data_IF_270922027181
#
_entry.id   IF_270922027181
#
_cell.length_a   1.000
_cell.length_b   1.000
_cell.length_c   1.000
_cell.angle_alpha   90.00
_cell.angle_beta   90.00
_cell.angle_gamma   90.00
#
_symmetry.space_group_name_H-M   'P 1'
#
loop_
_entity.id
_entity.type
_entity.pdbx_description
1 polymer ?
#
# COMPACT_ATOMS: atom_id res chain seq x y z
N UNK A 1 -15.94 0.95 14.41
CA UNK A 1 -16.18 1.38 13.26
C UNK A 1 -15.65 2.64 12.44
N UNK A 2 -15.21 3.24 13.06
CA UNK A 2 -14.26 4.69 12.01
C UNK A 2 -12.92 3.61 11.94
N UNK A 3 -12.27 2.84 12.32
CA UNK A 3 -10.95 2.45 12.05
C UNK A 3 -10.99 1.94 10.22
N UNK A 4 -12.44 1.24 10.29
CA UNK A 4 -12.62 0.47 8.83
C UNK A 4 -13.01 1.41 7.56
N UNK A 5 -13.39 2.49 8.23
CA UNK A 5 -13.90 3.46 6.99
C UNK A 5 -12.65 4.35 7.01
N UNK A 6 -11.72 4.58 7.79
CA UNK A 6 -10.49 5.71 7.41
C UNK A 6 -9.63 4.72 7.03
N UNK A 7 -9.81 3.40 6.88
CA UNK A 7 -7.92 2.59 6.04
C UNK A 7 -8.94 2.59 4.65
N UNK A 8 -10.25 2.13 4.78
CA UNK A 8 -10.62 2.37 3.12
C UNK A 8 -10.94 2.98 2.27
N UNK A 9 -10.93 4.51 2.81
CA UNK A 9 -10.49 6.01 2.58
C UNK A 9 -9.19 6.00 1.98
N UNK A 10 -8.45 5.69 2.79
CA UNK A 10 -6.75 5.56 2.77
C UNK A 10 -5.93 4.82 1.73
N UNK A 11 -6.97 3.71 1.80
CA UNK A 11 -6.64 2.69 0.16
C UNK A 11 -7.10 3.15 -0.94
N UNK A 12 -8.38 4.07 -0.51
CA UNK A 12 -8.70 4.76 -2.34
C UNK A 12 -7.67 5.39 -2.27
N UNK A 13 -7.45 6.40 -1.33
CA UNK A 13 -6.64 7.72 -2.21
C UNK A 13 -4.73 7.10 -2.39
N UNK A 14 -4.94 5.92 -1.69
CA UNK A 14 -3.42 4.93 -2.17
C UNK A 14 -3.59 4.95 -3.23
N UNK A 15 -5.03 4.35 -3.77
CA UNK A 15 -4.80 3.73 -5.10
C UNK A 15 -5.35 4.55 -6.49
N UNK A 16 -5.36 5.89 -6.11
CA UNK A 16 -5.58 6.86 -6.79
C UNK A 16 -4.46 7.50 -7.11
N UNK A 17 -3.59 7.99 -5.93
CA UNK A 17 -2.24 8.05 -6.16
C UNK A 17 -1.47 7.21 -6.98
N UNK A 18 -1.40 5.65 -7.05
CA UNK A 18 -0.78 5.01 -8.08
C UNK A 18 -1.23 5.22 -8.85
N UNK A 19 -2.45 4.98 -9.46
CA UNK A 19 -3.17 5.41 -10.85
C UNK A 19 -2.27 6.94 -11.23
N UNK A 20 -2.40 7.45 -10.84
CA UNK A 20 -1.89 9.16 -11.11
C UNK A 20 -0.40 8.80 -11.63
N UNK A 21 0.11 7.98 -10.66
CA UNK A 21 1.89 8.03 -11.11
C UNK A 21 2.02 7.31 -12.27
N UNK A 22 1.16 6.40 -12.46
CA UNK A 22 1.38 5.33 -13.38
C UNK A 22 1.51 6.14 -15.03
N UNK A 23 0.40 6.99 -15.13
CA UNK A 23 -0.16 7.90 -15.92
C UNK A 23 1.04 9.18 -15.91
N UNK A 24 1.47 9.84 -15.17
CA UNK A 24 1.86 10.82 -15.14
C UNK A 24 3.46 10.40 -15.47
N UNK A 25 4.04 9.57 -15.26
CA UNK A 25 5.16 9.22 -15.80
C UNK A 25 5.24 8.18 -16.74
N UNK A 26 3.79 7.68 -17.44
CA UNK A 26 4.04 7.02 -18.31
C UNK A 26 4.50 5.33 -18.24
N UNK A 27 4.70 4.81 -17.12
CA UNK A 27 5.35 3.93 -16.80
C UNK A 27 4.31 2.77 -15.76
N UNK A 28 4.83 1.56 -16.07
CA UNK A 28 4.25 0.53 -14.77
C UNK A 28 4.47 0.74 -13.37
N UNK A 29 3.46 0.71 -12.39
CA UNK A 29 3.54 0.13 -11.37
C UNK A 29 2.70 -0.81 -10.67
N UNK A 30 3.60 -0.94 -9.47
CA UNK A 30 2.94 -2.87 -9.04
C UNK A 30 2.68 -2.05 -7.66
N UNK A 31 1.70 -2.14 -6.74
CA UNK A 31 1.22 -2.50 -5.17
C UNK A 31 1.56 -3.52 -4.96
N UNK A 32 2.39 -3.76 -4.00
CA UNK A 32 2.57 -5.01 -3.08
C UNK A 32 2.14 -5.12 -1.76
N UNK A 33 1.27 -6.24 -1.31
CA UNK A 33 0.60 -6.18 -0.17
C UNK A 33 1.15 -7.25 0.90
N UNK A 34 2.00 -6.43 1.71
CA UNK A 34 2.97 -7.66 2.56
C UNK A 34 2.32 -7.67 4.30
N UNK A 35 2.60 -8.45 5.42
CA UNK A 35 2.28 -9.05 6.06
C UNK A 35 1.21 -8.65 6.30
N UNK A 36 0.07 -9.67 5.52
CA UNK A 36 -1.49 -10.14 5.93
C UNK A 36 -1.37 -11.34 6.08
N UNK A 37 -1.92 -12.47 6.49
CA UNK A 37 -3.02 -11.29 7.39
C UNK A 37 -2.75 -11.17 8.67
N UNK A 38 -3.13 -10.04 9.46
CA UNK A 38 -2.69 -9.23 10.40
C UNK A 38 -3.84 -8.36 11.63
N UNK A 39 -3.28 -8.78 12.62
CA UNK A 39 -4.52 -8.02 13.47
C UNK A 39 -3.55 -7.27 14.61
N UNK A 40 -2.41 -7.28 13.86
CA UNK A 40 -1.32 -6.41 15.09
C UNK A 40 -0.89 -4.36 13.98
N UNK A 41 -1.47 -5.08 13.22
CA UNK A 41 -1.25 -3.72 12.20
C UNK A 41 0.17 -3.61 11.41
N UNK A 42 0.70 -5.02 11.20
CA UNK A 42 2.04 -5.47 10.89
C UNK A 42 2.04 -5.73 9.51
N UNK A 43 1.16 -4.44 8.44
CA UNK A 43 1.41 -5.09 7.36
C UNK A 43 1.59 -3.84 6.38
N UNK A 44 1.93 -3.48 5.11
CA UNK A 44 2.31 -2.13 4.61
C UNK A 44 1.57 -2.85 2.62
N UNK A 45 1.35 -1.54 2.57
CA UNK A 45 1.30 -1.69 1.03
C UNK A 45 2.20 -1.00 0.27
N UNK A 46 3.47 -1.46 -0.64
CA UNK A 46 4.19 -0.14 -1.36
C UNK A 46 3.81 -0.60 -2.65
N UNK A 47 4.01 0.91 -3.57
CA UNK A 47 4.15 1.11 -4.75
C UNK A 47 5.30 1.28 -5.40
N UNK A 48 6.01 0.45 -6.10
CA UNK A 48 6.84 0.50 -6.98
C UNK A 48 6.93 -0.16 -8.23
N UNK A 49 8.21 0.32 -8.93
CA UNK A 49 8.44 0.28 -10.34
C UNK A 49 8.68 -0.84 -10.49
N UNK A 50 8.58 -1.60 -9.59
CA UNK A 50 9.30 -3.46 -10.26
C UNK A 50 7.87 -4.30 -9.66
N UNK A 51 8.05 -5.39 -10.50
CA UNK A 51 6.88 -6.14 -10.37
C UNK A 51 6.92 -7.38 -9.12
N UNK A 52 8.52 -7.62 -8.83
CA UNK A 52 8.85 -8.70 -7.53
C UNK A 52 9.41 -7.87 -6.14
N UNK A 53 8.62 -8.36 -5.61
CA UNK A 53 8.49 -7.90 -4.01
C UNK A 53 10.13 -7.82 -3.86
N UNK A 54 11.02 -8.92 -3.98
CA UNK A 54 12.41 -8.86 -3.96
C UNK A 54 13.29 -8.25 -4.30
N UNK A 55 13.11 -7.46 -5.34
CA UNK A 55 13.55 -6.14 -6.10
C UNK A 55 13.36 -5.12 -5.70
N UNK A 56 12.17 -5.03 -4.51
CA UNK A 56 11.91 -3.32 -3.94
C UNK A 56 12.81 -3.10 -3.08
N UNK A 57 13.13 -1.86 -3.32
CA UNK A 57 14.35 -0.65 -3.02
C UNK A 57 14.01 0.84 -2.16
N UNK A 58 14.24 0.98 -1.64
CA UNK A 58 13.89 2.83 -1.50
C UNK A 58 13.57 3.55 -2.33
N UNK A 59 14.87 3.09 -3.86
CA UNK A 59 14.78 3.96 -5.11
C UNK A 59 13.67 3.76 -6.40
N UNK A 60 13.15 2.77 -5.81
CA UNK A 60 12.12 2.41 -6.49
C UNK A 60 10.76 2.49 -6.10
N UNK A 61 10.57 2.56 -4.79
CA UNK A 61 9.56 2.90 -4.03
C UNK A 61 8.98 4.36 -4.18
N UNK A 62 7.69 4.48 -4.67
CA UNK A 62 7.19 5.79 -4.86
C UNK A 62 6.10 6.39 -3.69
N UNK A 63 5.47 5.05 -2.84
CA UNK A 63 4.25 5.09 -1.81
C UNK A 63 4.14 4.28 -0.94
N UNK A 64 4.37 4.73 0.15
CA UNK A 64 4.02 3.47 1.02
C UNK A 64 2.68 3.45 2.04
N UNK A 65 1.99 2.94 2.39
CA UNK A 65 0.83 2.92 3.37
C UNK A 65 0.75 1.59 4.19
N UNK A 66 1.16 2.07 5.79
CA UNK A 66 1.41 0.93 6.97
C UNK A 66 0.12 1.12 7.67
N UNK A 67 0.23 -0.08 7.95
CA UNK A 67 -1.33 -0.69 8.89
C UNK A 67 -1.20 -0.45 10.89
N UNK A 68 -0.10 0.22 10.84
CA UNK A 68 0.28 0.48 12.48
C UNK A 68 -0.62 1.20 13.02
N UNK A 69 -1.58 2.24 12.28
CA UNK A 69 -2.48 3.00 12.81
C UNK A 69 -3.95 2.28 12.89
N UNK A 70 -3.78 1.17 12.62
CA UNK A 70 -5.30 0.01 12.00
C UNK A 70 -4.97 -1.12 13.48
N UNK A 71 -4.17 -1.35 14.51
CA UNK A 71 -3.62 -2.30 15.40
C UNK A 71 -5.07 -2.71 15.92
N UNK A 72 -5.11 -3.28 16.50
CA UNK A 72 -6.80 -4.08 16.73
C UNK A 72 -7.74 -4.43 15.56
N UNK A 73 -7.74 -4.07 14.26
CA UNK A 73 -8.43 -4.60 13.24
C UNK A 73 -7.99 -5.82 12.45
N UNK A 74 -8.83 -6.99 12.69
CA UNK A 74 -8.28 -7.91 11.59
C UNK A 74 -8.01 -7.35 10.39
N UNK A 75 -6.93 -7.40 9.56
CA UNK A 75 -7.00 -7.25 7.82
C UNK A 75 -6.64 -9.26 7.42
N UNK A 76 -7.18 -9.25 7.00
CA UNK A 76 -7.11 -10.09 5.96
C UNK A 76 -6.95 -10.64 4.41
#
# INVERSE_FOLDING_TARGET
HMKIVNLANELQGFLIQAKSESVMRNQDFWVHIQGLPSSTGSWKLTLSSVSNVTDITSMNTVAELQGHLYRGLVVS
#
